data_IF_553253915981
#
_entry.id   IF_553253915981
#
_cell.length_a   1.000
_cell.length_b   1.000
_cell.length_c   1.000
_cell.angle_alpha   90.00
_cell.angle_beta   90.00
_cell.angle_gamma   90.00
#
_symmetry.space_group_name_H-M   'P 1'
#
loop_
_entity.id
_entity.type
_entity.pdbx_description
1 polymer ?
#
# COMPACT_ATOMS: atom_id res chain seq x y z
N UNK A 1 -22.00 -10.95 -15.65
CA UNK A 1 -21.33 -9.60 -14.48
C UNK A 1 -22.91 -9.52 -13.68
N UNK A 2 -21.95 -9.25 -12.58
CA UNK A 2 -23.52 -8.98 -11.97
C UNK A 2 -23.60 -7.29 -11.35
N UNK A 3 -24.03 -6.68 -12.55
CA UNK A 3 -23.94 -5.19 -12.60
C UNK A 3 -25.38 -4.95 -12.59
N UNK A 4 -25.37 -3.66 -12.14
CA UNK A 4 -26.99 -2.58 -11.89
C UNK A 4 -26.91 -1.90 -12.66
N UNK A 5 -27.91 -1.51 -13.60
CA UNK A 5 -27.82 -0.57 -14.54
C UNK A 5 -28.88 0.41 -14.41
N UNK A 6 -28.68 1.85 -14.02
CA UNK A 6 -29.99 3.27 -13.48
C UNK A 6 -29.57 4.21 -14.35
N UNK A 7 -31.19 4.49 -15.72
CA UNK A 7 -31.46 5.62 -15.86
C UNK A 7 -31.67 6.51 -15.00
N UNK A 8 -31.32 8.06 -14.94
CA UNK A 8 -31.34 8.59 -14.80
C UNK A 8 -31.88 9.79 -15.15
N UNK A 9 -32.93 10.43 -14.73
CA UNK A 9 -34.22 11.71 -16.03
C UNK A 9 -32.99 12.78 -15.38
N UNK A 10 -32.62 13.19 -16.67
CA UNK A 10 -32.36 14.85 -16.45
C UNK A 10 -33.19 16.04 -15.77
N UNK A 11 -34.35 15.78 -15.98
CA UNK A 11 -35.09 16.71 -15.87
C UNK A 11 -36.02 16.57 -14.11
N UNK A 12 -35.67 15.53 -13.58
CA UNK A 12 -35.94 15.48 -12.60
C UNK A 12 -35.19 14.59 -11.26
N UNK A 13 -34.22 14.88 -12.29
CA UNK A 13 -33.19 13.60 -11.60
C UNK A 13 -33.22 12.45 -10.23
N UNK A 14 -34.28 11.22 -10.88
CA UNK A 14 -34.81 10.52 -10.15
C UNK A 14 -34.44 8.87 -11.14
N UNK A 15 -34.28 7.94 -10.44
CA UNK A 15 -33.14 6.92 -10.93
C UNK A 15 -34.49 5.85 -11.21
N UNK A 16 -34.15 5.03 -12.14
CA UNK A 16 -35.00 3.77 -12.41
C UNK A 16 -34.24 2.66 -12.92
N UNK A 17 -34.14 1.34 -12.22
CA UNK A 17 -33.60 0.22 -12.70
C UNK A 17 -34.11 0.13 -14.23
N UNK A 18 -32.67 -0.37 -15.16
CA UNK A 18 -33.32 -1.06 -16.08
C UNK A 18 -33.87 -2.33 -16.38
N UNK A 19 -34.70 -2.46 -17.24
CA UNK A 19 -35.52 -3.82 -17.02
C UNK A 19 -34.47 -5.22 -17.12
N UNK A 20 -34.89 -6.36 -17.09
CA UNK A 20 -33.53 -7.58 -17.19
C UNK A 20 -33.40 -7.68 -18.30
N UNK A 21 -34.08 -8.07 -18.95
CA UNK A 21 -34.32 -8.39 -20.34
C UNK A 21 -32.96 -7.52 -21.63
N UNK A 22 -32.96 -5.89 -21.05
CA UNK A 22 -32.17 -4.96 -22.25
C UNK A 22 -30.94 -4.98 -21.30
N UNK A 23 -30.70 -5.33 -19.97
CA UNK A 23 -29.93 -4.48 -18.88
C UNK A 23 -28.28 -5.07 -19.38
N UNK A 24 -28.34 -6.69 -19.86
CA UNK A 24 -26.99 -7.01 -20.11
C UNK A 24 -26.25 -6.91 -21.49
N UNK A 25 -26.93 -6.53 -22.56
CA UNK A 25 -26.28 -5.72 -23.81
C UNK A 25 -26.26 -4.44 -23.47
N UNK A 26 -27.02 -3.50 -22.96
CA UNK A 26 -26.69 -2.62 -22.51
C UNK A 26 -25.56 -2.10 -21.90
N UNK A 27 -25.23 -2.50 -20.82
CA UNK A 27 -24.30 -2.46 -19.85
C UNK A 27 -23.10 -2.82 -20.67
N UNK A 28 -23.03 -4.06 -21.10
CA UNK A 28 -21.38 -4.49 -22.19
C UNK A 28 -21.27 -3.27 -23.33
N UNK A 29 -22.10 -3.28 -23.75
CA UNK A 29 -21.67 -1.60 -24.91
C UNK A 29 -21.68 -0.32 -24.02
N UNK A 30 -21.78 -0.08 -22.86
CA UNK A 30 -21.35 1.27 -22.07
C UNK A 30 -20.15 1.53 -21.39
N UNK A 31 -19.90 -0.28 -21.09
CA UNK A 31 -18.88 -0.67 -20.72
C UNK A 31 -17.43 -0.50 -21.93
N UNK A 32 -17.95 -1.14 -22.78
CA UNK A 32 -16.75 -1.08 -23.80
C UNK A 32 -16.83 0.10 -24.50
N UNK A 33 -17.71 0.86 -24.47
CA UNK A 33 -17.87 2.60 -25.00
C UNK A 33 -17.26 3.41 -23.03
N UNK A 34 -17.20 2.88 -22.33
CA UNK A 34 -16.71 3.48 -21.30
C UNK A 34 -15.00 3.29 -21.25
N UNK A 35 -14.36 2.20 -21.89
CA UNK A 35 -12.86 2.24 -22.35
C UNK A 35 -12.79 2.71 -23.39
N UNK A 36 -13.54 2.84 -24.17
CA UNK A 36 -12.99 3.09 -25.50
C UNK A 36 -12.75 4.59 -25.89
N UNK A 37 -14.18 5.04 -25.51
CA UNK A 37 -14.53 6.57 -26.42
C UNK A 37 -14.73 7.43 -24.96
N UNK A 38 -14.62 6.87 -23.85
CA UNK A 38 -15.08 7.97 -22.81
C UNK A 38 -13.83 9.06 -22.42
N UNK A 39 -14.72 10.17 -22.04
CA UNK A 39 -14.24 11.76 -21.77
C UNK A 39 -14.50 11.58 -20.01
N UNK A 40 -13.54 11.71 -19.16
CA UNK A 40 -13.64 11.73 -17.83
C UNK A 40 -14.28 13.30 -17.77
N UNK A 41 -15.75 13.27 -16.91
CA UNK A 41 -15.76 14.97 -16.48
C UNK A 41 -15.49 14.86 -15.13
N UNK A 42 -15.89 13.65 -14.16
CA UNK A 42 -15.37 14.09 -12.68
C UNK A 42 -15.30 12.46 -12.51
N UNK A 43 -14.47 12.21 -10.98
CA UNK A 43 -14.34 11.10 -10.72
C UNK A 43 -13.59 10.95 -9.05
N UNK A 44 -14.43 10.31 -8.11
CA UNK A 44 -14.55 9.92 -6.32
C UNK A 44 -13.75 8.50 -6.15
N UNK A 45 -13.98 8.32 -5.33
CA UNK A 45 -13.80 7.15 -4.51
C UNK A 45 -14.75 5.80 -4.81
N UNK A 46 -15.89 6.16 -5.35
CA UNK A 46 -16.80 4.79 -5.83
C UNK A 46 -17.34 5.10 -6.76
N UNK A 47 -17.21 6.57 -7.66
CA UNK A 47 -18.25 7.32 -8.39
C UNK A 47 -17.39 7.87 -9.28
N UNK A 48 -17.09 7.12 -10.60
CA UNK A 48 -16.91 8.15 -11.78
C UNK A 48 -17.43 8.94 -12.66
N UNK A 49 -17.39 9.36 -12.99
CA UNK A 49 -18.72 10.32 -14.51
C UNK A 49 -17.47 10.96 -15.30
N UNK A 50 -18.81 9.74 -16.51
CA UNK A 50 -17.97 9.85 -18.29
C UNK A 50 -19.28 10.46 -19.04
N UNK A 51 -18.32 10.87 -19.84
CA UNK A 51 -19.15 11.29 -21.08
C UNK A 51 -18.62 10.82 -22.48
N UNK A 52 -19.90 10.24 -22.75
CA UNK A 52 -19.73 9.34 -24.04
C UNK A 52 -20.68 9.45 -25.08
N UNK A 53 -20.45 10.18 -26.60
CA UNK A 53 -21.72 10.41 -27.31
C UNK A 53 -22.58 11.61 -26.84
N UNK A 54 -21.98 12.50 -25.97
CA UNK A 54 -23.38 13.34 -25.53
C UNK A 54 -24.32 12.59 -24.09
N UNK A 55 -23.76 11.57 -24.01
CA UNK A 55 -24.22 10.90 -22.74
C UNK A 55 -23.82 10.84 -21.38
N UNK A 56 -23.92 11.10 -20.30
CA UNK A 56 -23.31 11.07 -18.82
C UNK A 56 -23.83 9.77 -18.40
N UNK A 57 -22.60 8.96 -18.12
CA UNK A 57 -22.42 7.89 -17.51
C UNK A 57 -21.84 7.94 -15.88
N UNK A 58 -22.45 7.18 -15.21
CA UNK A 58 -22.05 7.19 -13.51
C UNK A 58 -21.64 5.68 -13.50
N UNK A 59 -20.24 5.53 -13.06
CA UNK A 59 -19.97 4.30 -12.43
C UNK A 59 -19.57 4.39 -10.78
N UNK A 60 -20.37 3.10 -10.53
CA UNK A 60 -20.30 2.85 -8.71
C UNK A 60 -19.81 1.54 -8.70
N UNK A 61 -18.87 1.08 -7.96
CA UNK A 61 -17.94 -0.21 -7.70
C UNK A 61 -16.94 -0.05 -6.93
N UNK A 62 -16.18 -1.88 -6.52
CA UNK A 62 -14.99 -1.65 -6.00
C UNK A 62 -13.68 -0.73 -6.72
N UNK A 63 -12.65 -0.05 -6.37
CA UNK A 63 -11.75 0.75 -6.58
C UNK A 63 -10.75 -0.09 -6.90
N UNK A 64 -10.01 0.56 -8.06
CA UNK A 64 -9.02 0.07 -8.69
C UNK A 64 -7.89 0.12 -8.08
N UNK A 65 -7.00 -0.50 -7.61
CA UNK A 65 -5.51 0.05 -6.75
C UNK A 65 -4.80 1.36 -7.10
N UNK A 66 -4.96 1.84 -8.02
CA UNK A 66 -4.99 3.29 -8.48
C UNK A 66 -5.45 3.94 -7.59
N UNK A 67 -6.93 3.70 -7.36
CA UNK A 67 -7.76 4.62 -6.41
C UNK A 67 -8.12 4.60 -5.29
N UNK A 68 -7.40 3.11 -4.73
CA UNK A 68 -7.03 3.26 -3.39
C UNK A 68 -5.55 2.90 -2.68
N UNK A 69 -4.76 3.13 -3.55
CA UNK A 69 -3.29 3.90 -3.56
C UNK A 69 -3.52 5.39 -3.56
N UNK A 70 -4.65 5.93 -3.80
CA UNK A 70 -4.58 7.16 -4.27
C UNK A 70 -5.36 7.59 -2.92
N UNK A 71 -6.14 7.22 -2.39
CA UNK A 71 -6.57 7.45 -0.58
C UNK A 71 -6.01 7.05 0.31
N UNK A 72 -5.10 6.19 0.17
CA UNK A 72 -4.10 5.74 1.26
C UNK A 72 -2.86 6.61 1.14
N UNK A 73 -2.04 6.64 0.56
CA UNK A 73 -1.13 7.09 0.01
C UNK A 73 -0.69 8.06 -0.54
N UNK A 74 -2.07 8.72 -1.76
CA UNK A 74 -1.69 10.02 -2.80
C UNK A 74 -2.04 10.93 -1.89
N UNK A 75 -2.55 11.49 -1.13
CA UNK A 75 -2.52 12.14 -0.40
C UNK A 75 -1.21 12.72 0.99
N UNK A 76 -0.78 11.79 1.16
CA UNK A 76 0.95 12.08 2.03
C UNK A 76 1.64 12.68 0.77
N UNK A 77 1.59 11.79 -0.18
CA UNK A 77 3.05 11.63 -1.71
C UNK A 77 2.72 13.34 -2.21
N UNK A 78 1.35 13.38 -1.94
CA UNK A 78 1.11 14.92 -2.83
C UNK A 78 1.62 15.68 -1.53
N UNK A 79 1.52 15.65 -0.70
CA UNK A 79 1.72 16.81 0.79
C UNK A 79 3.31 16.78 0.96
N UNK A 80 3.96 15.42 0.84
CA UNK A 80 5.41 16.16 0.48
C UNK A 80 5.58 16.34 -0.36
N UNK A 81 5.65 16.50 -1.95
CA UNK A 81 6.13 16.94 -2.77
C UNK A 81 5.48 18.77 -2.77
N UNK A 82 4.16 18.87 -2.28
CA UNK A 82 3.52 20.30 -2.01
C UNK A 82 4.48 20.94 -1.37
N UNK A 83 5.04 19.98 0.13
CA UNK A 83 5.90 20.50 1.22
C UNK A 83 7.64 20.83 0.36
N UNK A 84 7.82 19.81 -0.27
CA UNK A 84 9.11 20.12 -1.33
C UNK A 84 9.15 21.05 -1.84
N UNK A 85 8.49 21.41 -2.45
CA UNK A 85 8.27 22.32 -3.60
C UNK A 85 8.04 23.90 -2.83
N UNK A 86 7.69 23.82 -1.55
CA UNK A 86 7.26 25.24 -0.74
C UNK A 86 8.30 25.89 -0.73
N UNK A 87 8.29 27.33 -1.00
CA UNK A 87 9.07 28.47 -0.82
C UNK A 87 9.71 28.17 0.72
N UNK A 88 9.07 27.88 2.00
CA UNK A 88 9.79 27.87 2.93
C UNK A 88 10.51 26.83 2.99
N UNK A 89 10.26 25.57 2.44
CA UNK A 89 11.59 24.50 2.09
C UNK A 89 12.90 24.81 1.50
N UNK A 90 12.81 25.57 0.49
CA UNK A 90 13.68 26.11 0.06
C UNK A 90 14.37 27.47 0.76
N UNK A 91 13.68 28.35 1.48
CA UNK A 91 14.86 28.90 2.08
C UNK A 91 15.60 28.51 3.73
N UNK A 92 14.31 27.24 3.89
CA UNK A 92 15.13 26.44 5.31
C UNK A 92 16.13 25.66 4.78
N UNK A 93 16.30 25.15 3.57
CA UNK A 93 17.61 24.16 2.58
C UNK A 93 18.59 25.42 2.54
N UNK A 94 18.29 26.56 2.05
CA UNK A 94 19.81 27.71 1.66
C UNK A 94 20.41 27.87 2.64
N UNK A 95 18.92 28.29 3.71
CA UNK A 95 20.21 28.42 4.92
C UNK A 95 20.59 27.86 5.61
N UNK A 96 20.26 26.34 5.80
CA UNK A 96 20.80 25.74 6.50
C UNK A 96 22.41 25.79 6.02
N UNK A 97 22.01 25.01 4.45
CA UNK A 97 23.26 24.62 3.74
C UNK A 97 24.31 26.28 4.10
N UNK A 98 23.90 27.59 4.20
CA UNK A 98 24.56 28.65 4.15
C UNK A 98 25.75 28.57 5.54
N UNK A 99 24.81 27.82 6.93
CA UNK A 99 25.17 27.82 8.00
C UNK A 99 26.47 27.11 7.83
N UNK A 100 26.36 25.94 7.27
CA UNK A 100 26.95 24.97 7.14
C UNK A 100 28.56 24.51 6.06
N UNK A 101 28.26 25.75 5.79
CA UNK A 101 29.65 26.59 4.52
C UNK A 101 30.34 27.15 5.22
N UNK A 102 29.32 28.07 6.37
CA UNK A 102 30.02 29.09 7.37
C UNK A 102 31.16 28.30 8.38
N UNK A 103 30.34 27.19 8.70
CA UNK A 103 30.38 26.14 9.62
C UNK A 103 31.66 25.39 9.32
N UNK A 104 31.76 24.72 7.97
CA UNK A 104 33.00 24.14 7.54
C UNK A 104 34.38 25.52 7.60
N UNK A 105 33.93 26.45 6.97
CA UNK A 105 35.12 27.72 7.45
C UNK A 105 35.61 27.76 8.65
N UNK A 106 35.03 27.51 9.66
CA UNK A 106 35.36 27.98 10.69
C UNK A 106 35.54 26.62 11.78
N UNK A 107 35.51 25.29 11.09
CA UNK A 107 36.23 24.18 12.00
C UNK A 107 34.46 23.78 12.50
N UNK A 108 33.47 24.03 12.47
CA UNK A 108 32.30 23.77 13.20
C UNK A 108 31.63 22.99 12.56
N UNK A 109 31.74 22.68 11.50
CA UNK A 109 30.29 21.85 10.32
C UNK A 109 30.51 20.44 10.81
N UNK A 110 29.64 19.91 10.67
CA UNK A 110 29.22 18.14 10.59
C UNK A 110 29.85 17.56 9.31
N UNK A 111 30.77 17.08 9.13
CA UNK A 111 31.59 16.37 8.20
C UNK A 111 30.91 15.51 7.06
N UNK A 112 29.80 14.74 8.35
CA UNK A 112 28.76 13.57 8.05
C UNK A 112 27.98 14.25 7.07
N UNK A 113 27.53 15.72 7.05
CA UNK A 113 26.57 15.84 6.01
C UNK A 113 27.01 16.50 4.80
N UNK A 114 26.23 14.79 3.51
CA UNK A 114 26.91 15.17 2.29
C UNK A 114 25.66 16.11 1.27
N UNK A 115 25.82 17.43 1.70
CA UNK A 115 24.80 18.44 0.35
C UNK A 115 25.56 18.52 -0.83
N UNK A 116 24.77 17.74 -1.99
CA UNK A 116 25.69 18.38 -3.26
C UNK A 116 24.48 19.49 -3.63
N UNK A 117 25.52 20.35 -3.98
CA UNK A 117 25.31 22.35 -4.88
C UNK A 117 24.77 22.09 -5.66
N UNK A 118 25.51 21.28 -6.26
CA UNK A 118 24.91 21.23 -8.03
C UNK A 118 23.17 21.10 -8.71
N UNK A 119 22.44 19.88 -7.58
CA UNK A 119 21.41 19.34 -7.56
C UNK A 119 20.66 19.58 -6.49
N UNK A 120 19.35 20.40 -6.68
CA UNK A 120 18.54 20.82 -5.98
C UNK A 120 18.50 20.27 -4.15
N UNK A 121 19.68 21.54 -3.47
CA UNK A 121 19.92 21.22 -2.23
C UNK A 121 18.80 21.13 -1.17
N UNK A 122 17.37 21.54 -1.45
CA UNK A 122 16.45 20.59 -0.97
C UNK A 122 16.30 19.38 -0.31
N UNK A 123 16.40 18.80 -1.86
CA UNK A 123 16.29 17.15 -1.09
C UNK A 123 17.60 16.90 -0.26
N UNK A 124 18.54 17.42 -0.54
CA UNK A 124 19.65 16.63 0.50
C UNK A 124 19.52 17.05 1.99
N UNK A 125 19.13 18.33 1.96
CA UNK A 125 18.76 18.78 3.56
C UNK A 125 17.01 18.48 4.26
N UNK A 126 16.72 17.85 3.35
CA UNK A 126 15.57 17.34 3.86
C UNK A 126 15.60 15.81 4.31
N UNK A 127 16.90 15.30 3.35
CA UNK A 127 17.05 13.82 3.87
C UNK A 127 17.77 13.71 5.05
N UNK A 128 18.77 14.81 4.76
CA UNK A 128 19.80 14.54 5.67
C UNK A 128 19.09 14.91 7.52
N UNK A 129 17.84 15.64 7.30
CA UNK A 129 16.72 15.82 8.46
C UNK A 129 16.26 15.02 8.90
N UNK A 130 15.98 14.23 8.50
CA UNK A 130 14.72 13.15 8.18
C UNK A 130 15.41 12.03 8.59
N UNK A 131 16.62 11.88 8.12
CA UNK A 131 17.24 10.16 7.90
C UNK A 131 18.37 10.10 8.47
N UNK A 132 19.45 11.44 9.01
CA UNK A 132 21.02 11.32 9.00
C UNK A 132 21.49 10.86 7.71
N UNK A 133 22.72 10.12 7.85
CA UNK A 133 23.97 9.57 7.07
C UNK A 133 23.73 8.44 6.34
N UNK A 134 22.75 7.48 7.09
CA UNK A 134 22.92 5.90 6.80
C UNK A 134 21.75 5.13 6.80
N UNK A 135 21.65 4.43 5.76
CA UNK A 135 20.09 3.45 5.98
C UNK A 135 20.43 2.84 6.74
N UNK A 136 21.85 1.98 7.17
CA UNK A 136 21.69 0.90 8.22
C UNK A 136 23.10 0.41 8.89
N UNK A 137 23.40 0.23 10.07
CA UNK A 137 24.63 0.27 10.49
C UNK A 137 24.39 -1.39 11.17
N UNK A 138 25.60 -1.89 10.96
CA UNK A 138 25.89 -3.49 11.83
C UNK A 138 27.40 -3.65 11.10
N UNK A 139 27.77 -5.23 10.97
CA UNK A 139 29.07 -5.73 10.42
C UNK A 139 27.99 -6.68 9.59
N UNK A 140 28.58 -6.82 8.45
CA UNK A 140 28.31 -7.87 7.20
C UNK A 140 29.70 -8.09 6.47
N UNK A 141 30.66 -9.50 6.80
CA UNK A 141 31.27 -9.74 6.49
C UNK A 141 31.22 -10.48 4.88
N UNK A 142 31.66 -10.19 3.54
CA UNK A 142 31.18 -10.47 2.94
C UNK A 142 32.19 -12.04 2.30
N UNK A 143 31.94 -12.69 2.12
CA UNK A 143 32.54 -14.29 1.96
C UNK A 143 33.75 -14.01 1.09
N UNK A 144 33.45 -13.11 -0.50
CA UNK A 144 34.47 -13.12 -1.39
C UNK A 144 35.60 -12.68 -1.41
N UNK A 145 35.48 -11.30 -0.98
CA UNK A 145 36.21 -10.31 -0.94
C UNK A 145 36.58 -9.91 0.66
N UNK A 146 36.35 -10.81 1.95
CA UNK A 146 36.50 -10.50 3.15
C UNK A 146 35.97 -8.71 3.89
N UNK A 147 35.85 -8.09 2.79
CA UNK A 147 35.63 -6.48 3.41
C UNK A 147 34.33 -7.08 4.39
N UNK A 148 33.78 -5.79 5.47
CA UNK A 148 33.32 -6.03 5.85
C UNK A 148 32.32 -4.18 5.57
N UNK A 149 30.83 -4.31 5.47
CA UNK A 149 29.92 -3.53 5.35
C UNK A 149 29.76 -3.72 7.24
N UNK A 150 30.23 -1.86 7.38
CA UNK A 150 29.81 -1.19 8.79
C UNK A 150 28.73 -0.96 8.79
N UNK A 151 28.05 0.34 7.66
CA UNK A 151 26.99 0.93 7.26
C UNK A 151 26.63 1.12 5.78
N UNK A 152 25.12 1.09 5.47
CA UNK A 152 24.47 1.81 4.42
C UNK A 152 24.43 3.38 3.91
N UNK A 153 25.41 3.91 3.55
CA UNK A 153 25.13 4.55 3.68
C UNK A 153 24.20 5.24 2.01
N UNK A 154 23.26 6.60 2.67
CA UNK A 154 22.07 6.91 1.56
C UNK A 154 22.53 7.20 0.27
N UNK A 155 23.81 7.43 -0.28
CA UNK A 155 24.71 7.79 -1.29
C UNK A 155 24.61 6.47 -2.18
N UNK A 156 24.85 5.01 -1.85
CA UNK A 156 24.37 3.91 -2.01
C UNK A 156 23.34 3.58 -2.67
N UNK A 157 21.80 4.14 -1.79
CA UNK A 157 20.82 3.38 -1.87
C UNK A 157 19.86 3.14 -3.00
N UNK A 158 20.70 4.29 -4.30
CA UNK A 158 20.18 4.32 -5.29
C UNK A 158 20.51 2.82 -6.28
N UNK A 159 21.72 2.01 -5.78
CA UNK A 159 22.50 0.97 -5.95
C UNK A 159 21.59 -0.79 -5.55
N UNK A 160 20.56 -0.54 -4.48
CA UNK A 160 20.64 -1.50 -3.50
C UNK A 160 19.45 -2.29 -4.48
N UNK A 161 19.62 -3.44 -4.22
CA UNK A 161 19.06 -4.80 -4.94
C UNK A 161 17.51 -5.23 -4.47
N UNK A 162 16.68 -5.13 -4.27
CA UNK A 162 15.68 -5.99 -3.91
C UNK A 162 16.32 -7.49 -3.72
N UNK A 163 16.03 -8.55 -3.65
CA UNK A 163 16.39 -9.61 -3.68
C UNK A 163 15.55 -11.27 -3.29
N UNK A 164 15.59 -11.81 -3.75
CA UNK A 164 14.25 -13.07 -3.10
C UNK A 164 15.51 -14.21 -2.16
N UNK A 165 15.54 -14.32 -0.93
CA UNK A 165 16.25 -15.23 -0.54
C UNK A 165 15.62 -16.48 -0.79
N UNK A 166 16.88 -17.35 -0.37
CA UNK A 166 16.69 -19.02 -0.62
C UNK A 166 15.10 -19.55 -0.10
N UNK A 167 15.06 -19.06 1.14
CA UNK A 167 13.42 -19.22 2.01
C UNK A 167 12.12 -18.57 1.09
N UNK A 168 11.99 -18.20 0.47
CA UNK A 168 11.03 -17.06 -0.15
C UNK A 168 11.22 -15.78 0.40
N UNK A 169 12.07 -15.26 1.27
CA UNK A 169 11.99 -13.82 2.10
C UNK A 169 12.47 -12.79 1.39
N UNK A 170 12.03 -11.39 1.76
CA UNK A 170 13.14 -10.64 1.09
C UNK A 170 14.05 -10.40 1.63
N UNK A 171 15.54 -10.04 0.80
CA UNK A 171 16.59 -10.08 1.20
C UNK A 171 16.91 -8.73 0.38
N UNK A 172 18.19 -7.93 1.13
CA UNK A 172 18.28 -6.67 0.15
C UNK A 172 20.20 -7.10 0.51
N UNK A 173 20.64 -6.64 -1.53
CA UNK A 173 21.44 -6.76 -1.95
C UNK A 173 22.37 -5.32 -2.18
N UNK A 174 23.19 -5.40 -1.09
CA UNK A 174 24.39 -3.67 -1.10
C UNK A 174 25.15 -3.95 -2.21
N UNK A 175 25.44 -3.31 -2.93
CA UNK A 175 26.58 -3.47 -4.34
C UNK A 175 28.06 -3.31 -3.20
N UNK A 176 28.93 -4.68 -2.99
CA UNK A 176 30.30 -4.30 -2.10
C UNK A 176 30.78 -3.28 -3.52
N UNK A 177 32.01 -2.13 -2.88
CA UNK A 177 32.76 -1.21 -3.45
C UNK A 177 33.98 -1.82 -3.76
N UNK A 178 34.76 -2.85 -3.39
CA UNK A 178 35.66 -3.29 -3.37
C UNK A 178 35.84 -4.94 -4.30
N UNK A 179 34.30 -5.32 -4.52
CA UNK A 179 34.42 -5.74 -5.61
C UNK A 179 33.65 -5.59 -6.51
N UNK A 180 33.33 -5.98 -7.75
CA UNK A 180 32.30 -5.33 -8.84
C UNK A 180 30.91 -5.23 -8.15
N UNK A 181 31.00 -3.85 -8.11
CA UNK A 181 29.57 -3.32 -7.87
C UNK A 181 28.59 -3.32 -8.73
N UNK A 182 28.39 -3.70 -10.03
CA UNK A 182 27.57 -4.01 -11.06
C UNK A 182 27.05 -4.99 -11.44
N UNK A 183 27.52 -6.51 -10.73
CA UNK A 183 27.19 -7.37 -10.67
C UNK A 183 26.36 -7.68 -9.71
N UNK A 184 25.09 -8.55 -10.15
CA UNK A 184 23.99 -8.37 -8.76
C UNK A 184 24.42 -9.61 -7.95
N UNK A 185 25.22 -10.94 -8.21
CA UNK A 185 25.83 -11.83 -7.28
C UNK A 185 26.92 -11.34 -6.35
N UNK A 186 27.40 -9.78 -6.76
CA UNK A 186 28.42 -9.41 -5.88
C UNK A 186 28.29 -8.74 -4.75
N UNK A 187 27.09 -9.19 -4.02
CA UNK A 187 26.59 -8.12 -2.99
C UNK A 187 26.84 -8.60 -1.59
N UNK A 188 26.78 -7.57 -0.57
CA UNK A 188 26.02 -8.17 0.73
C UNK A 188 24.84 -8.37 0.73
N UNK A 189 24.43 -9.47 1.23
CA UNK A 189 23.17 -9.90 1.73
C UNK A 189 22.28 -9.30 3.32
N UNK A 190 21.59 -8.43 3.50
CA UNK A 190 20.87 -8.34 4.49
C UNK A 190 19.91 -9.24 4.31
N UNK A 191 19.69 -9.98 5.37
CA UNK A 191 18.24 -10.46 5.01
C UNK A 191 17.41 -10.72 6.75
N UNK A 192 16.25 -11.04 6.81
CA UNK A 192 15.29 -11.01 7.93
C UNK A 192 14.69 -9.80 8.19
N UNK A 193 13.67 -8.85 8.91
CA UNK A 193 13.33 -7.94 9.20
C UNK A 193 14.18 -6.47 8.98
N UNK A 194 15.16 -6.85 9.16
CA UNK A 194 15.90 -5.18 8.61
C UNK A 194 16.54 -5.40 7.12
N UNK A 195 16.02 -6.53 6.38
CA UNK A 195 16.42 -6.28 4.90
C UNK A 195 14.91 -5.26 4.51
N UNK A 196 13.47 -5.40 4.74
CA UNK A 196 12.65 -4.64 5.37
C UNK A 196 12.58 -3.33 5.37
N UNK A 197 13.07 -3.09 6.61
CA UNK A 197 13.25 -1.82 7.01
C UNK A 197 13.96 -0.82 6.29
N UNK A 198 15.15 -1.68 6.25
CA UNK A 198 16.27 -1.16 5.33
C UNK A 198 15.81 -0.37 3.35
N UNK A 199 15.19 -1.53 2.99
CA UNK A 199 14.69 -1.03 1.55
C UNK A 199 13.29 -0.19 1.66
N UNK A 200 12.65 -0.30 2.84
CA UNK A 200 11.73 1.10 2.91
C UNK A 200 12.21 2.48 3.38
N UNK A 201 13.45 2.72 4.40
CA UNK A 201 14.18 3.25 4.30
C UNK A 201 15.07 4.10 3.14
N UNK A 202 15.69 3.06 2.34
CA UNK A 202 16.05 3.42 1.06
C UNK A 202 14.99 4.21 0.20
N UNK A 203 13.85 3.76 0.28
CA UNK A 203 12.96 3.68 -0.98
C UNK A 203 12.22 5.58 -0.27
N UNK A 204 11.77 5.51 0.28
CA UNK A 204 11.32 6.53 1.40
C UNK A 204 12.29 7.90 1.24
N UNK A 205 14.21 7.26 1.49
CA UNK A 205 14.76 8.39 1.14
C UNK A 205 14.93 8.90 -0.32
N UNK A 206 14.36 8.03 -0.92
CA UNK A 206 14.55 8.42 -2.71
C UNK A 206 13.51 9.45 -2.96
N UNK A 207 12.47 8.50 -2.56
CA UNK A 207 10.54 9.23 -2.91
C UNK A 207 10.77 10.81 -1.55
N UNK A 208 11.46 10.94 -1.77
CA UNK A 208 11.41 12.11 -0.43
C UNK A 208 10.61 13.28 -0.87
N UNK A 209 10.85 13.54 -2.45
CA UNK A 209 10.41 14.85 -2.51
C UNK A 209 8.43 14.65 -2.95
N UNK A 210 8.42 13.11 -2.46
CA UNK A 210 6.82 13.12 -3.08
C UNK A 210 6.47 12.52 -4.74
N UNK A 211 5.49 12.40 -5.12
CA UNK A 211 4.85 12.38 -6.23
C UNK A 211 3.74 12.88 -6.45
N UNK A 212 3.50 13.28 -7.68
CA UNK A 212 2.36 13.67 -8.36
C UNK A 212 1.32 12.83 -9.21
N UNK A 213 0.19 13.23 -8.98
CA UNK A 213 -0.97 12.45 -9.46
C UNK A 213 -0.90 11.78 -11.02
N UNK A 214 -0.04 12.00 -11.58
CA UNK A 214 1.09 11.31 -12.90
C UNK A 214 1.50 9.57 -12.52
N UNK A 215 2.53 10.35 -11.32
CA UNK A 215 3.44 9.48 -11.46
C UNK A 215 2.80 8.47 -10.60
N UNK A 216 1.87 8.74 -9.18
CA UNK A 216 1.17 7.94 -8.38
C UNK A 216 0.56 6.95 -9.36
N UNK A 217 -0.33 7.30 -10.38
CA UNK A 217 -0.96 6.39 -11.44
C UNK A 217 -0.60 5.73 -12.36
N UNK A 218 0.67 5.71 -12.36
CA UNK A 218 1.65 4.89 -13.05
C UNK A 218 2.10 3.84 -12.45
N UNK A 219 2.13 3.97 -10.94
CA UNK A 219 2.90 3.35 -9.89
C UNK A 219 1.66 1.88 -9.22
N UNK A 220 0.85 2.62 -10.02
CA UNK A 220 -0.51 1.77 -9.40
C UNK A 220 -0.95 1.32 -10.41
N UNK A 221 -0.82 1.52 -11.37
CA UNK A 221 -1.14 0.55 -12.68
C UNK A 221 -0.24 -0.22 -13.02
N UNK A 222 1.56 -0.14 -12.77
CA UNK A 222 2.31 -1.27 -12.47
C UNK A 222 1.79 -2.47 -11.71
N UNK A 223 1.45 -2.05 -10.35
CA UNK A 223 0.88 -3.00 -8.95
C UNK A 223 -0.71 -3.66 -9.84
N UNK A 224 -1.12 -3.05 -10.40
CA UNK A 224 -2.57 -3.68 -11.22
C UNK A 224 -1.98 -4.81 -12.33
N UNK A 225 -1.21 -4.63 -12.80
CA UNK A 225 -0.63 -5.12 -13.70
C UNK A 225 0.01 -6.20 -13.59
N UNK A 226 0.36 -6.49 -12.09
CA UNK A 226 1.29 -7.29 -11.54
C UNK A 226 0.28 -8.32 -11.06
N UNK A 227 -1.08 -7.85 -11.04
CA UNK A 227 -1.95 -8.20 -10.35
C UNK A 227 -2.20 -7.98 -9.06
N UNK A 228 -0.95 -7.94 -7.66
CA UNK A 228 -1.67 -7.32 -6.74
C UNK A 228 -0.09 -6.56 -5.98
N UNK A 229 -0.53 -5.86 -4.91
CA UNK A 229 0.68 -5.42 -4.18
C UNK A 229 1.81 -6.57 -3.78
N UNK A 230 1.90 -7.47 -3.31
CA UNK A 230 2.50 -8.41 -3.22
C UNK A 230 3.01 -9.14 -4.37
N UNK A 231 2.12 -9.41 -5.15
CA UNK A 231 2.85 -10.10 -6.65
C UNK A 231 3.89 -9.14 -7.02
N UNK A 232 3.83 -7.37 -7.17
CA UNK A 232 4.73 -6.45 -7.72
C UNK A 232 5.57 -7.06 -7.05
N UNK A 233 5.95 -6.74 -5.43
CA UNK A 233 6.64 -7.16 -4.65
C UNK A 233 7.96 -8.31 -5.43
N UNK A 234 7.44 -8.98 -5.40
CA UNK A 234 7.55 -10.37 -5.61
C UNK A 234 8.37 -10.72 -6.95
N UNK A 235 7.51 -10.30 -8.25
CA UNK A 235 8.27 -9.86 -9.68
C UNK A 235 9.34 -9.21 -9.67
N UNK A 236 9.31 -8.07 -8.85
CA UNK A 236 10.63 -7.10 -8.05
C UNK A 236 11.71 -7.60 -7.48
N UNK A 237 11.41 -8.27 -6.74
CA UNK A 237 13.12 -9.42 -6.34
C UNK A 237 13.52 -10.04 -7.36
N UNK A 238 12.38 -10.73 -8.22
CA UNK A 238 12.70 -12.04 -9.32
C UNK A 238 13.52 -11.33 -10.77
N UNK A 239 13.16 -9.79 -10.66
CA UNK A 239 13.76 -9.41 -11.28
C UNK A 239 15.12 -8.68 -11.31
N UNK A 240 15.85 -9.03 -10.65
CA UNK A 240 16.99 -8.50 -9.46
C UNK A 240 17.98 -7.59 -10.32
N UNK A 241 16.92 -6.41 -10.05
CA UNK A 241 17.27 -5.32 -10.67
C UNK A 241 17.80 -4.20 -9.89
N UNK A 242 18.52 -3.23 -9.54
CA UNK A 242 19.15 -2.04 -8.79
C UNK A 242 17.70 -1.34 -8.56
N UNK A 243 17.30 -0.83 -7.51
CA UNK A 243 16.31 0.78 -7.38
C UNK A 243 16.65 1.83 -7.95
N UNK A 244 18.19 2.11 -8.80
CA UNK A 244 18.00 2.88 -9.93
C UNK A 244 17.28 2.52 -11.30
N UNK A 245 17.37 1.30 -11.57
CA UNK A 245 17.25 0.82 -13.03
C UNK A 245 15.60 0.83 -12.78
N UNK A 246 14.56 0.95 -11.66
CA UNK A 246 13.49 0.25 -11.23
C UNK A 246 12.51 1.88 -11.94
N UNK A 247 13.56 3.40 -12.10
CA UNK A 247 13.04 3.98 -11.98
C UNK A 247 11.95 4.88 -11.12
N UNK A 248 11.43 6.12 -11.12
CA UNK A 248 10.19 6.86 -10.31
C UNK A 248 8.89 5.84 -10.33
N UNK A 249 8.35 5.70 -11.17
CA UNK A 249 7.16 4.91 -11.08
C UNK A 249 7.58 3.76 -10.39
N UNK A 250 8.90 2.75 -10.22
CA UNK A 250 9.13 1.57 -10.13
C UNK A 250 8.88 1.60 -8.45
N UNK A 251 10.06 2.82 -8.36
CA UNK A 251 10.42 3.14 -6.45
C UNK A 251 9.21 3.61 -5.74
N UNK A 252 8.52 4.13 -6.24
CA UNK A 252 7.08 4.69 -5.75
C UNK A 252 6.28 3.60 -5.97
N UNK A 253 6.01 2.95 -6.63
CA UNK A 253 5.14 1.42 -6.66
C UNK A 253 5.72 0.38 -5.46
N UNK A 254 7.13 0.27 -5.53
CA UNK A 254 7.80 -0.68 -4.24
C UNK A 254 7.19 0.13 -2.76
N UNK A 255 7.28 1.49 -3.06
CA UNK A 255 7.19 1.78 -1.91
C UNK A 255 5.31 1.39 -1.11
N UNK A 256 4.76 1.93 -2.61
CA UNK A 256 3.60 1.73 -2.41
C UNK A 256 3.15 -0.29 -1.47
N UNK A 257 3.61 -1.17 -2.43
CA UNK A 257 3.75 -2.18 -2.20
C UNK A 257 4.60 -2.66 -0.95
N UNK A 258 5.16 -2.52 -0.56
CA UNK A 258 5.78 -2.39 1.07
C UNK A 258 5.02 -2.15 2.23
N UNK A 259 4.08 -0.98 1.74
CA UNK A 259 3.91 -0.53 2.84
C UNK A 259 2.72 -0.95 3.36
N UNK A 260 1.83 -1.48 2.45
CA UNK A 260 0.50 -2.57 2.00
C UNK A 260 0.68 -3.75 2.21
N UNK A 261 1.75 -4.08 2.51
CA UNK A 261 2.09 -5.39 2.72
C UNK A 261 2.43 -5.72 4.38
N UNK A 262 2.63 -4.40 4.81
CA UNK A 262 3.28 -4.13 6.24
C UNK A 262 2.05 -4.38 6.85
N UNK A 263 1.01 -3.23 6.23
CA UNK A 263 -0.22 -2.63 6.94
C UNK A 263 -0.92 -4.47 7.00
N UNK A 264 -1.00 -4.68 5.71
CA UNK A 264 -2.09 -5.91 5.68
C UNK A 264 -1.59 -7.33 6.63
N UNK A 265 -0.44 -7.24 7.05
CA UNK A 265 0.07 -7.81 8.16
C UNK A 265 -0.28 -7.50 9.45
N UNK A 266 0.03 -6.08 9.90
CA UNK A 266 -0.65 -6.12 11.04
C UNK A 266 -1.81 -6.30 11.25
N UNK A 267 -3.29 -5.81 10.28
CA UNK A 267 -3.93 -5.72 10.60
C UNK A 267 -4.70 -7.74 10.56
N UNK A 268 -3.74 -8.49 10.20
CA UNK A 268 -4.03 -10.05 9.67
C UNK A 268 -3.32 -10.29 11.34
N UNK A 269 -2.41 -9.73 12.20
CA UNK A 269 -2.48 -9.30 13.92
C UNK A 269 -3.54 -9.47 14.82
N UNK A 270 -4.13 -8.17 14.28
CA UNK A 270 -5.20 -7.64 14.70
C UNK A 270 -6.56 -8.05 15.30
N UNK A 271 -6.75 -8.99 13.56
CA UNK A 271 -7.82 -9.61 13.55
C UNK A 271 -7.95 -11.08 14.23
N UNK A 272 -6.64 -11.51 14.42
CA UNK A 272 -6.45 -12.86 14.88
C UNK A 272 -6.49 -12.27 16.41
N UNK A 273 -6.27 -11.63 16.80
CA UNK A 273 -6.67 -10.64 18.33
C UNK A 273 -7.97 -10.96 18.71
N UNK A 274 -8.74 -10.38 17.75
CA UNK A 274 -9.90 -10.29 17.88
C UNK A 274 -10.56 -11.35 17.63
N UNK A 275 -10.20 -12.41 17.25
CA UNK A 275 -11.00 -13.93 16.68
C UNK A 275 -10.56 -14.69 18.36
N UNK A 276 -9.47 -14.41 18.73
CA UNK A 276 -9.14 -14.85 20.21
C UNK A 276 -9.79 -14.43 20.87
N UNK A 277 -10.14 -12.75 21.53
CA UNK A 277 -11.19 -12.52 22.37
C UNK A 277 -12.51 -12.81 22.17
N UNK A 278 -12.82 -12.99 20.69
CA UNK A 278 -14.14 -13.34 20.57
C UNK A 278 -14.93 -14.83 20.79
N UNK A 279 -13.20 -15.71 20.81
CA UNK A 279 -13.58 -16.80 20.72
C UNK A 279 -13.56 -17.41 22.53
N UNK A 280 -13.24 -16.66 23.21
CA UNK A 280 -13.19 -16.42 25.13
C UNK A 280 -14.67 -15.81 25.40
N UNK A 281 -15.29 -15.11 24.42
CA UNK A 281 -16.53 -14.77 25.30
C UNK A 281 -17.68 -15.33 24.60
N UNK A 282 -17.44 -15.84 23.62
CA UNK A 282 -18.59 -17.35 23.51
C UNK A 282 -18.26 -18.38 24.14
N UNK A 283 -17.26 -19.21 24.63
CA UNK A 283 -17.26 -19.51 25.75
C UNK A 283 -17.61 -19.19 27.15
N UNK A 284 -16.95 -18.11 27.66
CA UNK A 284 -18.12 -17.89 28.79
C UNK A 284 -19.53 -17.97 28.32
N UNK A 285 -20.13 -16.71 27.27
CA UNK A 285 -21.97 -16.94 27.13
C UNK A 285 -22.31 -18.97 27.09
N UNK A 286 -21.09 -19.45 26.56
CA UNK A 286 -21.94 -21.46 26.41
C UNK A 286 -21.74 -21.48 27.84
N UNK A 287 -21.23 -21.27 28.74
CA UNK A 287 -20.89 -21.62 30.42
C UNK A 287 -22.15 -21.09 31.43
N UNK A 288 -22.36 -19.72 30.99
CA UNK A 288 -23.42 -19.04 31.75
C UNK A 288 -24.64 -19.58 30.80
N UNK A 289 -25.39 -20.22 29.47
CA UNK A 289 -26.35 -20.31 29.38
C UNK A 289 -26.23 -22.20 29.72
N UNK A 290 -25.23 -22.95 29.82
CA UNK A 290 -25.53 -23.91 30.00
C UNK A 290 -25.81 -23.76 32.15
N UNK A 291 -25.35 -22.88 33.18
CA UNK A 291 -25.17 -22.53 34.28
C UNK A 291 -26.50 -21.62 34.74
N UNK A 292 -27.25 -20.64 33.85
CA UNK A 292 -27.92 -19.78 34.23
C UNK A 292 -29.23 -20.15 33.91
N UNK A 293 -29.58 -21.03 33.05
CA UNK A 293 -31.11 -21.16 32.33
C UNK A 293 -31.30 -22.21 33.39
N UNK A 294 -31.78 -22.32 34.88
CA UNK A 294 -32.28 -23.05 35.38
C UNK A 294 -33.94 -23.83 34.67
N UNK A 295 -34.33 -24.53 34.08
CA UNK A 295 -34.91 -25.53 33.33
C UNK A 295 -36.68 -25.16 33.95
N UNK A 296 -36.59 -25.08 35.13
CA UNK A 296 -37.66 -24.35 35.65
C UNK A 296 -38.07 -22.94 35.46
N UNK A 297 -37.48 -22.23 35.09
CA UNK A 297 -37.95 -20.51 35.15
C UNK A 297 -38.08 -20.51 33.18
N UNK A 298 -37.01 -21.05 32.63
CA UNK A 298 -37.20 -21.36 31.28
C UNK A 298 -39.17 -21.96 31.14
N UNK A 299 -39.13 -23.13 31.51
CA UNK A 299 -40.49 -24.34 31.77
C UNK A 299 -41.45 -23.06 32.33
N UNK A 300 -41.75 -21.63 33.24
CA UNK A 300 -42.57 -21.38 33.64
C UNK A 300 -42.87 -19.98 33.06
N UNK A 301 -41.80 -19.69 32.16
CA UNK A 301 -42.06 -18.26 31.38
C UNK A 301 -42.93 -19.09 30.01
N UNK A 302 -42.21 -19.81 29.56
CA UNK A 302 -42.96 -20.62 28.25
C UNK A 302 -44.75 -20.90 28.75
N UNK A 303 -44.47 -20.95 29.78
CA UNK A 303 -46.08 -21.55 30.38
C UNK A 303 -47.01 -20.36 30.17
N UNK A 304 -46.48 -18.93 30.39
CA UNK A 304 -47.05 -17.39 30.68
C UNK A 304 -46.94 -16.89 29.09
N UNK A 305 -46.48 -17.72 28.22
CA UNK A 305 -47.03 -16.68 26.50
C UNK A 305 -47.95 -17.20 26.18
N UNK A 306 -48.94 -16.61 25.70
CA UNK A 306 -50.40 -16.99 25.32
C UNK A 306 -50.20 -17.28 23.75
N UNK A 307 -48.91 -18.29 23.63
CA UNK A 307 -49.01 -18.48 22.64
C UNK A 307 -48.65 -20.17 22.51
N UNK A 308 -50.01 -20.96 22.07
CA UNK A 308 -49.32 -22.49 22.34
C UNK A 308 -48.67 -23.16 21.49
N UNK A 309 -47.13 -23.00 21.03
CA UNK A 309 -46.69 -24.13 20.30
C UNK A 309 -46.75 -25.35 20.04
N UNK A 310 -47.89 -26.04 19.41
CA UNK A 310 -48.23 -27.08 18.81
C UNK A 310 -46.67 -27.71 18.69
N UNK A 311 -46.58 -29.15 19.26
CA UNK A 311 -45.49 -30.00 19.08
C UNK A 311 -45.79 -30.53 17.45
N UNK A 312 -44.41 -30.12 16.95
CA UNK A 312 -44.53 -30.84 15.64
C UNK A 312 -44.65 -32.37 15.37
N UNK A 313 -45.64 -33.03 15.10
CA UNK A 313 -46.14 -34.33 15.60
C UNK A 313 -44.91 -34.83 14.34
N UNK A 314 -44.43 -36.05 14.72
CA UNK A 314 -43.26 -36.85 14.08
C UNK A 314 -44.33 -37.40 12.24
N UNK A 315 -43.62 -36.71 11.40
CA UNK A 315 -44.04 -37.08 10.54
C UNK A 315 -43.31 -39.08 9.88
N UNK A 316 -44.02 -39.71 10.54
CA UNK A 316 -44.42 -40.81 10.13
C UNK A 316 -44.13 -40.77 8.92
N UNK A 317 -42.78 -41.26 8.11
CA UNK A 317 -43.01 -41.90 6.89
C UNK A 317 -43.09 -43.27 6.77
N UNK A 318 -44.20 -43.76 6.33
CA UNK A 318 -44.73 -44.90 5.88
C UNK A 318 -45.71 -44.74 4.45
N UNK A 319 -45.31 -44.89 3.63
CA UNK A 319 -46.13 -46.18 2.64
C UNK A 319 -46.59 -45.46 1.30
N UNK A 320 -45.44 -45.90 0.29
CA UNK A 320 -46.00 -46.48 -0.82
C UNK A 320 -44.53 -46.94 -2.00
#
# INVERSE_FOLDING_TARGET
>A
MRGRLWAVCESCHRWTLCPLEERGAALHDLERGAHDSARIVAQTANISLLEIGGTLLVRVGEAGLAEQAWWRYGRELRKRKASFESPRSQVTAYTFGALQAIGRLLGLADDDVAIAWDDKPVADVLRWRRFGWAAWHGRKRRPYCNSTLRALRYDMSWWVYPLRGQDGTLEVGVPCPRCDPWTPDNVYHLRGPQAENVLRRCLAYQNISGADTALIGQAARAIEDAGSAGAFALETVDRRQCLWKMGPAGTVALEIALNESVEQRMLQLEARALEFLWRQEEELARIIDEQLTPRRLLEAHLRKLPVRLVPRGNVVEQGS
#
